data_IF_548261392741
#
_entry.id   IF_548261392741
#
_cell.length_a   1.000
_cell.length_b   1.000
_cell.length_c   1.000
_cell.angle_alpha   90.00
_cell.angle_beta   90.00
_cell.angle_gamma   90.00
#
_symmetry.space_group_name_H-M   'P 1'
#
loop_
_entity.id
_entity.type
_entity.pdbx_description
1 polymer ?
#
# COMPACT_ATOMS: atom_id res chain seq x y z
N UNK A 1 -10.46 13.71 5.05
CA UNK A 1 -9.25 13.67 4.85
C UNK A 1 -8.32 12.93 5.33
N UNK A 2 -8.60 11.95 6.70
CA UNK A 2 -7.95 10.54 6.89
C UNK A 2 -8.57 9.81 6.17
N UNK A 3 -9.82 9.50 6.07
CA UNK A 3 -10.70 8.56 5.07
C UNK A 3 -9.95 8.52 4.21
N UNK A 4 -9.90 9.36 3.31
CA UNK A 4 -9.52 8.76 1.98
C UNK A 4 -8.04 8.65 1.44
N UNK A 5 -7.24 8.94 2.52
CA UNK A 5 -5.47 7.99 2.91
C UNK A 5 -5.69 7.23 3.42
N UNK A 6 -6.52 6.92 4.04
CA UNK A 6 -6.99 4.83 4.85
C UNK A 6 -7.38 4.19 3.07
N UNK A 7 -8.34 4.53 2.53
CA UNK A 7 -8.57 3.99 1.37
C UNK A 7 -7.84 3.91 0.31
N UNK A 8 -6.99 4.74 0.22
CA UNK A 8 -5.70 4.98 -1.05
C UNK A 8 -4.71 3.87 -0.89
N UNK A 9 -4.67 3.88 0.97
CA UNK A 9 -3.29 2.76 1.43
C UNK A 9 -3.93 1.27 1.02
N UNK A 10 -5.34 1.31 1.66
CA UNK A 10 -5.95 -0.28 0.93
C UNK A 10 -6.15 -0.79 -0.43
N UNK A 11 -6.12 0.06 -1.08
CA UNK A 11 -6.07 0.10 -2.56
C UNK A 11 -4.96 -0.21 -2.82
N UNK A 12 -3.91 0.31 -2.04
CA UNK A 12 -2.25 0.31 -2.69
C UNK A 12 -1.94 -1.38 -2.25
N UNK A 13 -2.31 -1.44 -0.78
CA UNK A 13 -2.31 -3.07 -0.74
C UNK A 13 -2.48 -3.84 -1.20
N UNK A 14 -4.04 -3.81 -1.53
CA UNK A 14 -4.54 -4.93 -2.75
C UNK A 14 -4.04 -4.88 -4.02
N UNK A 15 -3.38 -3.88 -4.49
CA UNK A 15 -2.58 -3.87 -5.87
C UNK A 15 -1.35 -4.98 -5.72
N UNK A 16 -0.52 -4.55 -4.09
CA UNK A 16 0.65 -5.00 -4.04
C UNK A 16 0.88 -6.56 -3.88
N UNK A 17 -0.76 -6.85 -3.23
CA UNK A 17 -0.96 -8.47 -3.14
C UNK A 17 -0.79 -9.08 -4.49
N UNK A 18 -2.01 -8.34 -5.15
CA UNK A 18 -2.00 -8.72 -6.57
C UNK A 18 -1.12 -9.08 -7.50
N UNK A 19 0.37 -8.22 -7.51
CA UNK A 19 1.34 -8.07 -7.60
C UNK A 19 2.02 -9.23 -7.42
N UNK A 20 2.04 -9.35 -6.50
CA UNK A 20 2.69 -10.91 -5.59
C UNK A 20 2.35 -11.72 -6.05
N UNK A 21 1.05 -11.94 -5.68
CA UNK A 21 0.27 -13.28 -6.48
C UNK A 21 0.20 -14.17 -7.52
N UNK A 22 0.64 -12.55 -8.60
CA UNK A 22 0.57 -12.70 -10.00
C UNK A 22 1.94 -12.01 -10.57
N UNK A 23 3.08 -12.42 -9.57
CA UNK A 23 4.06 -12.57 -10.17
C UNK A 23 5.05 -13.09 -11.28
N UNK A 24 4.87 -14.01 -11.19
CA UNK A 24 5.26 -14.79 -12.54
C UNK A 24 4.47 -14.48 -13.74
N UNK A 25 3.54 -13.71 -13.76
CA UNK A 25 2.82 -13.06 -14.89
C UNK A 25 2.18 -11.76 -14.98
N UNK A 26 3.33 -11.03 -13.82
CA UNK A 26 3.16 -9.75 -13.89
C UNK A 26 4.80 -8.87 -14.42
N UNK A 27 5.26 -7.92 -14.97
CA UNK A 27 6.33 -7.67 -14.79
C UNK A 27 6.71 -7.42 -14.32
N UNK A 28 7.61 -7.55 -13.61
CA UNK A 28 8.94 -7.26 -12.48
C UNK A 28 8.91 -5.94 -12.25
N UNK A 29 8.81 -4.96 -12.88
CA UNK A 29 9.18 -3.33 -12.82
C UNK A 29 7.75 -2.87 -12.21
N UNK A 30 6.38 -4.20 -12.24
CA UNK A 30 5.17 -3.50 -11.83
C UNK A 30 5.05 -3.84 -10.73
N UNK A 31 5.33 -5.29 -9.66
CA UNK A 31 5.65 -5.65 -8.60
C UNK A 31 6.28 -4.39 -7.89
N UNK A 32 7.76 -4.20 -8.28
CA UNK A 32 8.17 -2.82 -7.68
C UNK A 32 7.65 -1.53 -7.52
N UNK A 33 7.12 -0.90 -8.53
CA UNK A 33 6.42 0.23 -8.52
C UNK A 33 5.20 0.02 -7.10
N UNK A 34 4.07 -1.32 -7.40
CA UNK A 34 3.05 -1.47 -6.52
C UNK A 34 3.61 -1.92 -4.81
N UNK A 35 5.31 -1.92 -4.78
CA UNK A 35 5.49 -1.94 -3.64
C UNK A 35 6.46 -0.22 -3.19
N UNK A 36 6.75 0.31 -4.48
CA UNK A 36 6.99 1.85 -3.87
C UNK A 36 6.12 2.36 -3.52
N UNK A 37 4.39 2.80 -4.67
CA UNK A 37 3.33 3.02 -3.93
C UNK A 37 3.08 2.49 -2.41
N UNK A 38 2.78 1.55 -1.85
CA UNK A 38 2.15 1.07 -0.92
C UNK A 38 3.55 1.87 0.50
N UNK A 39 4.74 1.62 -0.03
CA UNK A 39 5.34 2.32 1.23
C UNK A 39 5.93 3.82 1.51
N UNK A 40 5.32 4.46 0.08
CA UNK A 40 5.33 5.73 -0.08
C UNK A 40 3.75 6.73 0.96
N UNK A 41 2.94 5.74 0.82
CA UNK A 41 1.55 5.66 1.35
C UNK A 41 1.21 5.78 3.13
N UNK A 42 2.29 4.37 3.18
CA UNK A 42 2.49 4.17 4.81
C UNK A 42 3.55 5.45 5.16
N UNK A 43 4.81 5.79 4.49
CA UNK A 43 5.07 6.91 4.50
C UNK A 43 4.07 8.53 5.29
N UNK A 44 3.87 8.91 4.15
CA UNK A 44 2.63 9.18 4.63
C UNK A 44 1.62 9.59 5.65
N UNK A 45 1.11 8.45 5.94
CA UNK A 45 0.38 7.80 7.28
C UNK A 45 1.09 8.43 8.25
N UNK A 46 2.41 7.57 8.25
CA UNK A 46 3.36 8.17 9.75
C UNK A 46 3.57 9.53 9.62
N UNK A 47 4.03 10.62 8.58
CA UNK A 47 3.78 11.77 8.56
C UNK A 47 2.89 12.29 8.99
N UNK A 48 1.60 12.04 8.72
CA UNK A 48 0.41 12.66 9.45
C UNK A 48 -0.08 12.52 10.33
N UNK A 49 0.77 11.50 11.36
CA UNK A 49 0.03 11.16 12.82
C UNK A 49 -0.90 9.93 12.90
N UNK A 50 -1.02 9.30 11.79
CA UNK A 50 -1.93 8.39 11.92
C UNK A 50 -1.61 7.17 12.10
N UNK A 51 -1.03 7.26 13.81
CA UNK A 51 -1.25 5.80 14.11
C UNK A 51 -2.08 4.90 13.97
N UNK A 52 -2.15 3.85 12.99
CA UNK A 52 -3.62 3.33 13.05
C UNK A 52 -4.00 2.27 14.01
N UNK A 53 -5.31 3.00 15.13
CA UNK A 53 -5.22 1.98 16.07
C UNK A 53 -5.95 0.39 15.75
N UNK A 54 -6.13 0.63 14.43
CA UNK A 54 -6.88 -0.71 14.10
C UNK A 54 -5.76 -1.21 13.20
N UNK A 55 -5.35 -2.72 13.15
CA UNK A 55 -4.36 -3.85 13.01
C UNK A 55 -4.14 -4.03 11.61
N UNK A 56 -4.05 -2.51 10.47
CA UNK A 56 -3.85 -2.45 9.21
C UNK A 56 -2.38 -3.21 9.07
N UNK A 57 -1.37 -3.09 9.79
CA UNK A 57 -0.12 -3.94 9.52
C UNK A 57 0.15 -5.07 9.73
N UNK A 58 -0.64 -6.00 10.49
CA UNK A 58 -0.61 -7.78 10.56
C UNK A 58 -1.49 -8.01 9.78
#
# INVERSE_FOLDING_TARGET
>A
MSEQLLEEIEKAKRLYYLAIKYENKTPKVLVEFSKKIINDYIKKAKEMGITSNKNIFK
#
